data_IF_726880172083
#
_entry.id   IF_726880172083
#
_cell.length_a   1.000
_cell.length_b   1.000
_cell.length_c   1.000
_cell.angle_alpha   90.00
_cell.angle_beta   90.00
_cell.angle_gamma   90.00
#
_symmetry.space_group_name_H-M   'P 1'
#
loop_
_entity.id
_entity.type
_entity.pdbx_description
1 polymer ?
#
# COMPACT_ATOMS: atom_id res chain seq x y z
N UNK A 1 -25.69 2.65 -0.62
CA UNK A 1 -25.79 1.99 -1.73
C UNK A 1 -24.36 1.73 -1.75
N UNK A 2 -23.29 2.07 -1.67
CA UNK A 2 -21.76 1.49 -1.18
C UNK A 2 -21.84 0.60 0.02
N UNK A 3 -22.18 0.62 0.96
CA UNK A 3 -22.22 0.04 2.35
C UNK A 3 -23.54 -1.64 1.78
N UNK A 4 -23.82 -1.26 1.03
CA UNK A 4 -25.09 -2.32 0.44
C UNK A 4 -24.14 -3.02 0.22
N UNK A 5 -23.54 -2.86 -1.00
CA UNK A 5 -23.14 -3.59 -2.01
C UNK A 5 -21.56 -4.38 -1.27
N UNK A 6 -20.65 -3.79 -0.72
CA UNK A 6 -20.00 -4.10 0.31
C UNK A 6 -20.64 -5.36 1.08
N UNK A 7 -21.32 -5.39 1.96
CA UNK A 7 -22.02 -5.78 3.16
C UNK A 7 -22.49 -7.59 2.22
N UNK A 8 -23.13 -6.78 1.58
CA UNK A 8 -23.61 -8.03 0.41
C UNK A 8 -23.00 -8.80 -0.09
N UNK A 9 -21.52 -8.40 0.09
CA UNK A 9 -20.54 -9.15 -1.04
C UNK A 9 -20.85 -9.05 -2.52
N UNK A 10 -21.32 -8.07 -2.86
CA UNK A 10 -21.14 -7.64 -4.36
C UNK A 10 -20.61 -6.76 -4.59
N UNK A 11 -18.96 -7.40 -4.89
CA UNK A 11 -17.56 -6.09 -4.91
C UNK A 11 -17.51 -6.00 -6.63
N UNK A 12 -18.10 -6.68 -7.15
CA UNK A 12 -18.26 -6.56 -8.80
C UNK A 12 -19.15 -5.57 -9.19
N UNK A 13 -19.63 -4.70 -8.39
CA UNK A 13 -21.22 -4.16 -8.69
C UNK A 13 -20.61 -3.10 -9.50
N UNK A 14 -21.52 -2.78 -10.62
CA UNK A 14 -20.77 -1.30 -11.61
C UNK A 14 -20.75 -0.30 -10.44
N UNK A 15 -21.32 0.13 -9.42
CA UNK A 15 -21.53 1.02 -8.95
C UNK A 15 -19.84 1.37 -8.56
N UNK A 16 -19.59 0.12 -7.51
CA UNK A 16 -18.43 0.66 -6.78
C UNK A 16 -17.19 1.00 -8.21
N UNK A 17 -16.92 -0.08 -9.71
CA UNK A 17 -15.84 0.39 -10.56
C UNK A 17 -16.01 1.63 -10.90
N UNK A 18 -17.12 2.24 -11.21
CA UNK A 18 -17.83 3.69 -11.65
C UNK A 18 -17.77 4.74 -10.31
N UNK A 19 -17.96 4.02 -8.94
CA UNK A 19 -17.18 5.20 -8.23
C UNK A 19 -15.52 5.47 -7.91
N UNK A 20 -15.07 4.75 -8.35
CA UNK A 20 -13.68 4.59 -7.90
C UNK A 20 -12.84 4.84 -8.99
N UNK A 21 -13.19 4.61 -10.44
CA UNK A 21 -12.61 4.94 -11.67
C UNK A 21 -12.93 6.33 -11.75
N UNK A 22 -14.06 7.04 -11.60
CA UNK A 22 -15.07 8.47 -12.51
C UNK A 22 -14.74 9.34 -11.32
N UNK A 23 -14.68 9.31 -9.53
CA UNK A 23 -14.81 10.52 -8.70
C UNK A 23 -13.39 10.86 -8.47
N UNK A 24 -13.14 12.31 -8.16
CA UNK A 24 -11.77 12.51 -7.83
C UNK A 24 -11.48 11.98 -6.73
N UNK A 25 -10.34 12.35 -6.62
CA UNK A 25 -9.42 11.30 -5.17
C UNK A 25 -9.98 12.13 -3.40
N UNK A 26 -10.20 13.90 -3.76
CA UNK A 26 -11.15 14.42 -2.89
C UNK A 26 -12.14 13.99 -2.68
N UNK A 27 -13.02 13.76 -3.36
CA UNK A 27 -14.48 12.99 -3.63
C UNK A 27 -14.45 11.90 -2.71
N UNK A 28 -13.44 10.96 -3.18
CA UNK A 28 -13.38 9.59 -2.71
C UNK A 28 -12.55 10.02 -1.57
N UNK A 29 -11.71 10.53 -1.02
CA UNK A 29 -11.35 10.52 0.22
C UNK A 29 -12.62 10.70 1.68
N UNK A 30 -13.57 12.38 0.75
CA UNK A 30 -14.64 12.49 1.39
C UNK A 30 -15.84 11.06 1.53
N UNK A 31 -16.11 10.44 0.95
CA UNK A 31 -16.71 9.37 1.01
C UNK A 31 -16.46 8.52 2.07
N UNK A 32 -15.13 7.70 1.37
CA UNK A 32 -14.95 6.56 2.35
C UNK A 32 -14.40 7.37 4.29
N UNK A 33 -14.60 8.58 4.14
CA UNK A 33 -14.23 9.33 5.69
C UNK A 33 -15.68 9.39 6.07
N UNK A 34 -16.68 9.55 5.48
CA UNK A 34 -18.02 9.67 5.34
C UNK A 34 -18.85 7.95 6.10
N UNK A 35 -17.95 7.23 5.10
CA UNK A 35 -18.26 5.76 5.33
C UNK A 35 -18.16 5.15 7.01
N UNK A 36 -16.62 5.44 7.09
CA UNK A 36 -16.46 5.64 8.56
C UNK A 36 -17.06 6.18 9.31
N UNK A 37 -17.66 7.50 9.42
CA UNK A 37 -18.26 8.06 10.42
C UNK A 37 -19.71 7.60 10.65
N UNK A 38 -20.32 7.19 9.65
CA UNK A 38 -21.53 6.32 9.32
C UNK A 38 -21.54 4.85 10.56
N UNK A 39 -20.54 4.22 9.81
CA UNK A 39 -20.36 2.87 9.76
C UNK A 39 -19.71 2.16 11.34
N UNK A 40 -18.18 3.25 11.72
CA UNK A 40 -17.68 3.30 12.80
C UNK A 40 -16.38 2.31 12.51
N UNK A 41 -16.15 2.02 11.40
CA UNK A 41 -15.23 1.37 10.75
C UNK A 41 -14.48 1.67 8.77
N UNK A 42 -13.89 1.29 8.99
CA UNK A 42 -12.83 1.72 7.64
C UNK A 42 -13.66 0.52 6.52
N UNK A 43 -14.04 0.64 5.16
CA UNK A 43 -14.50 0.46 4.01
C UNK A 43 -13.77 -1.00 3.69
N UNK A 44 -12.21 -0.66 4.21
CA UNK A 44 -11.61 -1.80 3.29
C UNK A 44 -11.85 -2.76 5.10
N UNK A 45 -12.23 -2.63 5.63
CA UNK A 45 -12.28 -3.37 6.90
C UNK A 45 -13.03 -4.98 6.57
N UNK A 46 -13.80 -4.91 5.87
CA UNK A 46 -14.85 -6.30 5.35
C UNK A 46 -14.04 -6.57 4.32
N UNK A 47 -13.41 -5.95 3.29
CA UNK A 47 -12.24 -6.24 1.80
C UNK A 47 -11.02 -7.44 2.34
N UNK A 48 -11.41 -8.13 3.66
CA UNK A 48 -10.48 -9.03 3.98
C UNK A 48 -9.25 -9.91 2.67
N UNK A 49 -8.22 -9.43 2.85
CA UNK A 49 -7.00 -10.27 1.95
C UNK A 49 -7.49 -11.78 1.58
N UNK A 50 -7.69 -12.04 0.73
CA UNK A 50 -8.81 -13.31 0.38
C UNK A 50 -7.92 -13.46 -0.90
N UNK A 51 -6.90 -14.99 -1.20
CA UNK A 51 -6.25 -15.41 -2.01
C UNK A 51 -6.31 -15.68 -3.23
N UNK A 52 -7.75 -16.48 -2.61
CA UNK A 52 -8.93 -17.09 -4.09
C UNK A 52 -9.23 -15.50 -5.06
N UNK A 53 -9.77 -14.50 -3.97
CA UNK A 53 -10.23 -13.48 -4.43
C UNK A 53 -9.72 -12.19 -4.88
N UNK A 54 -8.69 -12.81 -6.29
CA UNK A 54 -7.94 -11.52 -6.91
C UNK A 54 -8.59 -10.21 -7.13
N UNK A 55 -9.93 -9.87 -7.25
CA UNK A 55 -10.55 -9.13 -7.92
C UNK A 55 -10.76 -8.07 -6.07
N UNK A 56 -11.11 -9.08 -5.41
CA UNK A 56 -11.64 -8.13 -3.69
C UNK A 56 -9.78 -7.66 -3.16
N UNK A 57 -8.84 -8.26 -3.50
CA UNK A 57 -7.68 -7.93 -3.14
C UNK A 57 -7.09 -6.93 -4.12
N UNK A 58 -7.88 -6.81 -5.32
CA UNK A 58 -7.44 -5.43 -6.23
C UNK A 58 -7.90 -3.81 -5.44
N UNK A 59 -9.54 -4.49 -5.55
CA UNK A 59 -10.16 -3.66 -4.79
C UNK A 59 -9.66 -2.73 -3.39
N UNK A 60 -9.40 -3.72 -2.34
CA UNK A 60 -8.53 -3.16 -1.54
C UNK A 60 -7.24 -2.44 -1.60
N UNK A 61 -6.63 -3.05 -2.54
CA UNK A 61 -5.28 -2.35 -2.41
C UNK A 61 -5.77 -0.70 -3.31
N UNK A 62 -6.80 -0.70 -4.28
CA UNK A 62 -7.22 0.68 -5.15
C UNK A 62 -7.54 1.37 -4.05
N UNK A 63 -8.15 1.01 -2.73
CA UNK A 63 -9.08 2.16 -2.20
C UNK A 63 -7.97 2.37 -0.85
N UNK A 64 -6.90 1.98 -0.57
CA UNK A 64 -5.64 2.14 0.07
C UNK A 64 -4.60 3.01 -0.76
N UNK A 65 -4.46 3.04 -2.28
CA UNK A 65 -3.56 3.57 -2.69
C UNK A 65 -4.30 4.98 -3.01
N UNK A 66 -5.13 5.49 -2.59
CA UNK A 66 -6.53 6.23 -2.57
C UNK A 66 -6.37 7.08 -1.49
N UNK A 67 -6.56 6.23 -0.20
CA UNK A 67 -6.48 7.14 1.06
C UNK A 67 -5.31 7.29 1.86
N UNK A 68 -4.57 6.17 1.52
CA UNK A 68 -3.34 6.30 2.66
C UNK A 68 -2.32 5.35 1.56
N UNK A 69 -1.40 5.78 0.54
CA UNK A 69 -0.81 5.30 -0.35
C UNK A 69 0.37 4.79 0.61
N UNK A 70 0.81 5.41 1.36
CA UNK A 70 2.13 5.75 2.13
C UNK A 70 2.17 4.08 3.07
N UNK A 71 0.94 3.36 3.79
CA UNK A 71 1.05 2.60 4.33
C UNK A 71 0.84 1.60 2.92
N UNK A 72 0.28 1.83 2.44
CA UNK A 72 0.07 0.92 0.87
C UNK A 72 1.58 0.19 0.77
N UNK A 73 2.49 1.71 0.31
CA UNK A 73 3.97 0.89 -0.49
C UNK A 73 4.34 0.13 1.14
N UNK A 74 4.22 0.58 2.05
CA UNK A 74 5.42 0.38 3.08
C UNK A 74 4.60 -1.37 3.18
N UNK A 75 3.03 -1.53 3.06
CA UNK A 75 2.73 -2.90 3.07
C UNK A 75 3.93 -3.56 2.37
N UNK A 76 3.44 -3.14 0.93
CA UNK A 76 4.56 -3.67 -0.19
C UNK A 76 5.45 -4.25 0.19
N UNK A 77 6.25 -2.95 0.76
CA UNK A 77 8.02 -3.40 0.40
C UNK A 77 7.99 -4.36 2.21
N UNK A 78 7.40 -4.36 3.03
CA UNK A 78 7.45 -5.45 4.38
C UNK A 78 7.13 -7.29 3.62
N UNK A 79 6.13 -6.70 2.87
CA UNK A 79 5.79 -8.33 2.14
C UNK A 79 7.14 -8.76 1.18
N UNK A 80 7.69 -7.60 0.36
CA UNK A 80 8.74 -8.37 -0.45
C UNK A 80 9.81 -8.62 0.24
N UNK A 81 10.04 -8.41 1.69
CA UNK A 81 11.11 -8.50 2.53
C UNK A 81 10.61 -9.87 4.03
N UNK A 82 9.44 -10.47 3.86
CA UNK A 82 9.44 -11.11 4.73
C UNK A 82 8.88 -12.64 4.41
N UNK A 83 9.70 -13.06 3.10
CA UNK A 83 9.46 -14.42 2.73
C UNK A 83 10.81 -15.31 2.40
N UNK A 84 10.82 -16.77 2.12
CA UNK A 84 11.96 -17.63 1.49
C UNK A 84 11.96 -16.90 0.51
N UNK A 85 13.33 -15.82 0.31
CA UNK A 85 13.25 -14.97 -1.04
C UNK A 85 12.61 -13.36 -0.83
N UNK A 86 13.45 -12.18 -1.35
CA UNK A 86 13.11 -11.52 -1.75
C UNK A 86 12.45 -11.13 -2.99
N UNK A 87 11.16 -10.65 -2.51
CA UNK A 87 10.55 -10.36 -4.30
C UNK A 87 11.24 -8.86 -4.71
N UNK A 88 12.11 -9.03 -5.50
CA UNK A 88 12.87 -8.10 -5.97
C UNK A 88 12.19 -7.27 -6.72
N UNK A 89 11.12 -7.79 -7.71
CA UNK A 89 10.68 -6.97 -8.59
C UNK A 89 9.95 -5.62 -7.95
N UNK A 90 8.67 -5.90 -6.72
CA UNK A 90 7.81 -5.63 -5.69
C UNK A 90 9.02 -4.49 -4.64
N UNK A 91 9.77 -5.02 -4.43
CA UNK A 91 11.17 -4.03 -3.52
C UNK A 91 11.66 -2.79 -4.13
N UNK A 92 12.22 -3.46 -5.94
CA UNK A 92 12.68 -2.21 -6.32
C UNK A 92 11.64 -1.29 -7.07
N UNK A 93 10.52 -1.89 -7.50
CA UNK A 93 9.54 -0.56 -7.86
C UNK A 93 9.07 0.03 -7.04
N UNK A 94 8.72 -0.25 -5.81
CA UNK A 94 8.46 0.73 -4.73
C UNK A 94 9.46 1.79 -4.32
N UNK A 95 10.57 1.10 -3.81
CA UNK A 95 12.08 2.15 -3.92
C UNK A 95 11.89 2.82 -4.75
N UNK A 96 12.36 3.07 -6.11
CA UNK A 96 12.78 3.61 -7.18
C UNK A 96 11.58 4.34 -7.70
N UNK A 97 10.27 4.09 -7.76
CA UNK A 97 8.93 4.86 -8.28
C UNK A 97 8.64 5.83 -7.15
N UNK A 98 8.92 5.65 -6.19
CA UNK A 98 8.95 6.52 -4.71
C UNK A 98 10.21 7.24 -4.14
N UNK A 99 11.47 6.78 -4.45
CA UNK A 99 12.44 7.33 -4.09
C UNK A 99 12.43 9.12 -3.91
N UNK A 100 12.08 9.98 -4.90
CA UNK A 100 11.53 11.42 -5.57
C UNK A 100 10.37 11.93 -4.86
N UNK A 101 9.82 10.75 -4.01
CA UNK A 101 8.06 11.58 -3.90
C UNK A 101 7.85 11.37 -2.51
N UNK A 102 7.87 10.33 -1.80
CA UNK A 102 7.80 10.08 -0.47
C UNK A 102 8.16 9.18 0.18
N UNK A 103 9.44 8.41 -0.26
CA UNK A 103 9.91 7.07 0.39
C UNK A 103 10.61 7.87 1.66
N UNK A 104 10.69 8.52 2.28
CA UNK A 104 10.95 9.48 3.60
C UNK A 104 9.63 8.98 5.03
N UNK A 105 8.88 8.94 3.77
CA UNK A 105 7.47 9.03 5.05
C UNK A 105 7.09 7.50 4.94
N UNK A 106 7.51 6.67 3.81
CA UNK A 106 7.28 4.82 3.72
C UNK A 106 8.18 4.37 4.69
N UNK A 107 9.74 4.91 4.11
CA UNK A 107 11.07 4.45 5.96
C UNK A 107 10.28 4.98 6.83
N UNK A 108 9.49 5.95 7.78
CA UNK A 108 9.23 6.36 9.13
C UNK A 108 7.88 5.04 9.32
N UNK A 109 7.50 4.91 8.38
CA UNK A 109 6.04 3.97 8.46
C UNK A 109 6.75 2.92 8.43
N UNK A 110 7.53 2.05 7.93
CA UNK A 110 8.13 1.35 8.20
C UNK A 110 9.04 0.81 9.04
N UNK A 111 10.08 1.40 9.98
CA UNK A 111 10.38 1.93 11.02
C UNK A 111 9.38 1.48 12.36
N UNK A 112 8.46 2.38 12.14
CA UNK A 112 7.25 2.48 13.29
C UNK A 112 6.40 1.07 13.31
N UNK A 113 6.44 0.74 12.00
CA UNK A 113 5.44 -1.35 12.04
C UNK A 113 6.62 -2.33 12.50
N UNK A 114 8.12 -2.21 11.86
CA UNK A 114 8.80 -3.44 11.73
C UNK A 114 9.56 -3.23 13.22
N UNK A 115 10.05 -1.92 14.18
CA UNK A 115 11.00 -2.06 14.66
C UNK A 115 12.17 -2.14 13.92
N UNK A 116 12.83 -2.15 12.74
CA UNK A 116 14.18 -2.32 11.93
C UNK A 116 13.79 -0.89 10.77
N UNK A 117 14.84 -0.88 10.26
CA UNK A 117 14.62 0.18 9.72
C UNK A 117 14.61 0.06 7.84
N UNK A 118 14.36 0.09 7.30
CA UNK A 118 14.42 0.02 5.47
C UNK A 118 15.60 -0.08 5.47
N UNK A 119 16.80 0.51 5.34
CA UNK A 119 17.69 -0.05 5.16
C UNK A 119 18.35 -1.23 6.02
N UNK A 120 18.39 -1.35 7.12
CA UNK A 120 18.92 -2.40 7.69
C UNK A 120 18.26 -3.66 6.89
N UNK A 121 17.24 -3.58 7.03
CA UNK A 121 16.02 -4.95 6.36
C UNK A 121 16.61 -5.39 5.04
N UNK A 122 17.02 -4.02 3.88
CA UNK A 122 17.28 -4.42 2.53
C UNK A 122 18.79 -4.54 2.49
N UNK A 123 19.34 -4.52 3.61
CA UNK A 123 20.90 -4.70 4.10
C UNK A 123 21.02 -6.10 3.80
N UNK A 124 19.75 -6.44 5.11
CA UNK A 124 20.04 -8.08 5.15
C UNK A 124 19.69 -9.55 4.30
N UNK A 125 18.25 -8.63 3.40
CA UNK A 125 17.84 -9.76 2.79
C UNK A 125 18.47 -9.63 0.79
N UNK A 126 18.89 -8.69 0.74
CA UNK A 126 19.92 -8.64 -0.69
C UNK A 126 21.11 -8.23 -0.95
N UNK A 127 21.83 -8.58 -1.68
CA UNK A 127 23.51 -8.66 -1.37
C UNK A 127 24.01 -7.86 -2.68
N UNK A 128 24.97 -7.80 -2.78
CA UNK A 128 25.90 -7.70 -4.34
C UNK A 128 25.76 -6.27 -4.56
N UNK A 129 25.71 -5.80 -6.10
CA UNK A 129 25.29 -4.45 -7.00
C UNK A 129 23.57 -4.06 -6.75
N UNK A 130 22.63 -5.03 -6.80
CA UNK A 130 21.62 -4.39 -6.37
C UNK A 130 20.88 -4.58 -4.72
N UNK A 131 21.68 -4.60 -3.89
CA UNK A 131 21.86 -4.07 -2.45
C UNK A 131 22.14 -2.74 -2.71
N UNK A 132 23.27 -2.72 -3.03
CA UNK A 132 24.38 -1.64 -2.70
C UNK A 132 23.76 -0.29 -3.77
N UNK A 133 22.60 -0.35 -5.22
CA UNK A 133 22.05 0.40 -5.59
C UNK A 133 20.60 0.70 -4.63
N UNK A 134 19.96 -0.35 -4.07
CA UNK A 134 19.09 -0.03 -3.28
C UNK A 134 19.27 1.21 -1.71
N UNK A 135 20.35 0.41 -1.34
CA UNK A 135 20.82 1.43 -0.36
C UNK A 135 21.46 2.72 -0.66
N UNK A 136 22.05 3.04 -1.84
CA UNK A 136 22.15 4.28 -2.05
C UNK A 136 20.72 5.06 -2.65
N UNK A 137 20.09 4.44 -2.98
CA UNK A 137 18.65 5.42 -2.95
C UNK A 137 17.49 5.56 -2.18
N UNK A 138 18.06 4.88 -0.64
CA UNK A 138 17.71 5.10 0.58
C UNK A 138 18.01 6.29 1.57
N UNK A 139 19.73 5.84 0.92
CA UNK A 139 20.71 6.74 1.52
C UNK A 139 20.08 8.50 1.07
N UNK A 140 20.29 8.97 0.07
CA UNK A 140 19.92 9.96 -0.93
C UNK A 140 19.34 10.97 -0.06
N UNK A 141 18.27 10.58 0.82
CA UNK A 141 17.39 11.34 1.17
C UNK A 141 17.42 11.65 2.67
N UNK A 142 18.59 11.64 3.06
CA UNK A 142 19.28 11.76 4.50
C UNK A 142 20.06 13.15 4.39
N UNK A 143 20.52 13.43 3.09
CA UNK A 143 21.58 14.20 2.89
C UNK A 143 20.66 15.40 2.11
N UNK A 144 19.64 15.69 1.73
CA UNK A 144 18.99 16.55 1.76
C UNK A 144 17.66 17.45 2.19
#
# INVERSE_FOLDING_TARGET
MLHGAIRKKEFGHEEIVRILSTRSKSQLIATFSRYKDEHGCSITKHLKEDSANKYQTALRATIRCITDPQKYYEKVIRHALAKSGTDEDALTRVIVTRAEKDLREIKELYFKRNSVTLDQAVAKETSGHYQALLLTLLMKLMNE
#
